data_IF_884068819451
#
_entry.id   IF_884068819451
#
_cell.length_a   1.000
_cell.length_b   1.000
_cell.length_c   1.000
_cell.angle_alpha   90.00
_cell.angle_beta   90.00
_cell.angle_gamma   90.00
#
_symmetry.space_group_name_H-M   'P 1'
#
loop_
_entity.id
_entity.type
_entity.pdbx_description
1 polymer ?
#
# COMPACT_ATOMS: atom_id res chain seq x y z
N UNK A 1 -0.93 3.14 -13.19
CA UNK A 1 -0.61 2.43 -12.31
C UNK A 1 0.29 1.92 -11.84
N UNK A 2 0.59 1.03 -10.65
CA UNK A 2 1.68 0.85 -9.84
C UNK A 2 0.84 -0.72 -9.63
N UNK A 3 2.06 -0.90 -9.85
CA UNK A 3 1.98 -2.75 -10.07
C UNK A 3 3.35 -3.53 -9.75
N UNK A 4 3.38 -3.68 -8.17
CA UNK A 4 4.94 -4.47 -7.67
C UNK A 4 4.90 -6.14 -8.30
N UNK A 5 4.24 -6.88 -8.42
CA UNK A 5 4.26 -8.13 -8.71
C UNK A 5 3.85 -8.43 -10.38
N UNK A 6 4.98 -8.48 -11.00
CA UNK A 6 4.70 -8.10 -12.02
C UNK A 6 4.72 -9.46 -13.07
N UNK A 7 5.35 -10.31 -12.66
CA UNK A 7 5.65 -11.70 -13.21
C UNK A 7 4.41 -12.34 -13.51
N UNK A 8 4.02 -12.61 -14.95
CA UNK A 8 3.21 -13.76 -15.31
C UNK A 8 1.75 -13.17 -16.07
N UNK A 9 1.75 -11.65 -15.39
CA UNK A 9 0.71 -10.75 -15.75
C UNK A 9 0.41 -10.43 -17.32
N UNK A 10 1.30 -10.55 -17.78
CA UNK A 10 1.92 -10.17 -19.22
C UNK A 10 2.64 -8.83 -19.74
N UNK A 11 2.58 -8.26 -20.88
CA UNK A 11 2.95 -7.32 -21.64
C UNK A 11 2.35 -6.07 -21.09
N UNK A 12 2.66 -4.74 -20.25
CA UNK A 12 2.34 -3.72 -20.45
C UNK A 12 0.77 -3.51 -18.90
N UNK A 13 0.80 -4.56 -18.16
CA UNK A 13 -0.73 -4.65 -17.13
C UNK A 13 -1.24 -3.11 -17.05
N UNK A 14 -0.59 -2.24 -16.98
CA UNK A 14 -1.32 -1.24 -16.66
C UNK A 14 -1.97 -0.73 -18.22
N UNK A 15 -1.43 -1.11 -19.29
CA UNK A 15 -2.41 -0.84 -20.43
C UNK A 15 -3.43 -1.86 -20.46
N UNK A 16 -3.14 -3.21 -20.36
CA UNK A 16 -4.09 -4.15 -20.52
C UNK A 16 -5.34 -3.51 -19.48
N UNK A 17 -5.19 -3.00 -18.04
CA UNK A 17 -6.51 -2.24 -16.95
C UNK A 17 -6.95 -1.24 -17.87
N UNK A 18 -6.54 -0.58 -18.63
CA UNK A 18 -6.97 1.08 -18.71
C UNK A 18 -8.05 0.47 -20.52
N UNK A 19 -7.26 -0.43 -21.40
CA UNK A 19 -8.17 -0.88 -22.19
C UNK A 19 -9.21 -1.49 -21.48
N UNK A 20 -9.15 -2.63 -20.99
CA UNK A 20 -10.03 -3.37 -19.89
C UNK A 20 -10.99 -2.82 -19.12
N UNK A 21 -10.48 -1.61 -18.68
CA UNK A 21 -11.45 -0.32 -18.29
C UNK A 21 -12.24 0.41 -18.71
N UNK A 22 -12.20 0.38 -20.47
CA UNK A 22 -12.93 0.64 -21.59
C UNK A 22 -12.47 2.13 -21.65
N UNK A 23 -11.07 2.51 -21.44
CA UNK A 23 -10.28 3.67 -22.46
C UNK A 23 -10.00 3.21 -23.79
N UNK A 24 -9.44 4.07 -24.50
CA UNK A 24 -9.60 4.22 -25.86
C UNK A 24 -8.08 3.32 -26.11
N UNK A 25 -7.63 2.80 -27.26
CA UNK A 25 -6.39 2.54 -27.60
C UNK A 25 -5.58 2.93 -27.43
N UNK A 26 -5.49 4.27 -28.20
CA UNK A 26 -4.85 5.22 -28.51
C UNK A 26 -3.91 5.56 -26.95
N UNK A 27 -4.64 6.26 -25.81
CA UNK A 27 -4.24 6.40 -24.59
C UNK A 27 -3.50 5.45 -24.01
N UNK A 28 -2.21 6.28 -23.69
CA UNK A 28 -0.80 5.93 -23.43
C UNK A 28 -0.66 5.73 -21.57
N UNK A 29 -0.16 4.57 -21.56
CA UNK A 29 -0.07 4.15 -20.42
C UNK A 29 1.02 3.22 -19.62
N UNK A 30 1.31 3.50 -18.58
CA UNK A 30 2.88 3.11 -17.80
C UNK A 30 2.62 2.29 -17.31
N UNK A 31 3.21 1.20 -16.33
CA UNK A 31 3.12 0.31 -14.86
C UNK A 31 4.75 0.89 -14.11
N UNK A 32 4.32 1.45 -13.28
CA UNK A 32 5.30 1.60 -12.30
C UNK A 32 5.87 0.55 -11.15
N UNK A 33 6.86 0.49 -10.63
CA UNK A 33 7.02 -0.48 -9.58
C UNK A 33 7.87 0.56 -8.40
N UNK A 34 7.58 0.94 -7.56
CA UNK A 34 7.88 1.40 -6.16
C UNK A 34 7.54 0.48 -4.92
N UNK A 35 7.27 -0.76 -5.19
CA UNK A 35 7.20 -1.83 -4.16
C UNK A 35 5.77 -1.53 -3.39
N UNK A 36 5.45 -1.21 -2.40
CA UNK A 36 4.40 -0.89 -1.69
C UNK A 36 3.77 0.75 -2.22
N UNK A 37 4.71 1.50 -2.05
CA UNK A 37 4.68 2.88 -2.40
C UNK A 37 4.09 2.94 -4.19
N UNK A 38 3.84 1.87 -5.14
CA UNK A 38 4.15 1.81 -6.50
C UNK A 38 2.55 2.74 -6.98
N UNK A 39 1.43 2.29 -6.38
CA UNK A 39 0.18 3.14 -6.71
C UNK A 39 0.11 4.67 -6.45
N UNK A 40 0.89 4.97 -5.06
CA UNK A 40 1.11 6.30 -4.84
C UNK A 40 1.92 7.06 -5.42
N UNK A 41 3.20 6.64 -5.99
CA UNK A 41 4.21 7.10 -6.76
C UNK A 41 3.35 7.17 -8.19
N UNK A 42 2.26 6.11 -8.68
CA UNK A 42 1.56 6.91 -10.06
C UNK A 42 1.06 7.82 -9.56
N UNK A 43 -0.01 7.96 -8.60
CA UNK A 43 -0.37 9.62 -8.73
C UNK A 43 0.48 10.61 -8.62
N UNK A 44 1.53 10.56 -7.83
CA UNK A 44 2.52 11.86 -7.98
C UNK A 44 3.00 11.85 -9.82
N UNK A 45 3.49 10.94 -10.30
CA UNK A 45 3.66 11.32 -11.51
C UNK A 45 2.51 11.58 -12.30
N UNK A 46 1.68 11.35 -12.32
CA UNK A 46 0.26 11.94 -13.12
C UNK A 46 -0.09 13.39 -12.95
N UNK A 47 0.04 13.42 -11.25
CA UNK A 47 0.15 15.38 -10.75
C UNK A 47 0.91 15.74 -11.54
N UNK A 48 2.55 15.23 -11.70
CA UNK A 48 3.84 16.08 -12.30
C UNK A 48 3.70 16.05 -13.36
N UNK A 49 2.89 15.24 -14.57
CA UNK A 49 2.63 15.18 -15.66
C UNK A 49 1.56 17.09 -16.20
N UNK A 50 0.46 16.57 -14.73
CA UNK A 50 -0.66 17.51 -15.38
C UNK A 50 -0.12 19.28 -15.03
N UNK A 51 1.36 19.04 -14.02
CA UNK A 51 1.59 20.34 -13.40
C UNK A 51 2.37 20.80 -14.55
N UNK A 52 3.12 19.89 -15.58
CA UNK A 52 4.02 20.67 -16.40
C UNK A 52 3.49 20.72 -17.59
N UNK A 53 1.71 20.57 -17.88
CA UNK A 53 0.67 20.49 -18.69
C UNK A 53 1.62 19.91 -19.66
N UNK A 54 1.66 18.69 -19.52
CA UNK A 54 2.22 17.22 -20.64
C UNK A 54 1.01 16.54 -20.83
N UNK A 55 0.04 16.76 -19.48
CA UNK A 55 -1.07 16.12 -19.63
C UNK A 55 -2.55 16.96 -19.33
N UNK A 56 -4.02 17.23 -19.31
CA UNK A 56 -4.57 17.96 -19.13
C UNK A 56 -5.21 17.23 -17.57
N UNK A 57 -5.36 15.59 -18.09
CA UNK A 57 -6.09 14.42 -17.61
C UNK A 57 -5.23 13.04 -17.40
N UNK A 58 -5.30 12.92 -15.88
CA UNK A 58 -4.94 11.20 -15.86
C UNK A 58 -5.55 10.42 -15.06
N UNK A 59 -5.72 8.75 -15.37
CA UNK A 59 -5.97 7.80 -14.28
C UNK A 59 -4.99 6.82 -14.19
N UNK A 60 -4.48 7.21 -12.21
CA UNK A 60 -3.44 7.01 -11.48
C UNK A 60 -3.78 5.92 -10.49
N UNK A 61 -2.99 5.33 -9.42
CA UNK A 61 -3.43 4.18 -8.61
C UNK A 61 -2.59 3.08 -8.85
N UNK A 62 -2.80 2.04 -8.29
CA UNK A 62 -2.32 0.67 -7.88
C UNK A 62 -2.88 -0.17 -7.98
N UNK A 63 -3.16 -1.55 -8.49
CA UNK A 63 -3.39 -2.94 -8.62
C UNK A 63 -2.46 -3.92 -8.20
N UNK A 64 -2.98 -4.92 -7.25
CA UNK A 64 -1.81 -6.28 -7.45
C UNK A 64 -3.01 -6.93 -7.12
N UNK A 65 -2.55 -8.52 -7.43
CA UNK A 65 -2.77 -9.54 -7.20
C UNK A 65 -2.01 -10.59 -6.34
N UNK A 66 -1.36 -10.78 -5.01
CA UNK A 66 -0.73 -11.52 -4.25
C UNK A 66 -0.84 -12.77 -4.90
N UNK A 67 -2.27 -13.17 -4.45
CA UNK A 67 -2.57 -14.61 -4.49
C UNK A 67 -2.33 -14.90 -6.06
N UNK A 68 -2.43 -14.30 -7.00
CA UNK A 68 -2.11 -14.61 -8.12
C UNK A 68 -0.15 -14.83 -8.73
N UNK A 69 0.43 -14.35 -7.71
CA UNK A 69 1.96 -14.30 -7.88
C UNK A 69 2.49 -16.03 -8.04
N UNK A 70 3.22 -15.95 -9.20
CA UNK A 70 3.72 -17.23 -9.80
C UNK A 70 5.06 -17.84 -9.25
N UNK A 71 5.10 -19.20 -9.37
CA UNK A 71 6.39 -19.50 -8.40
C UNK A 71 7.82 -19.38 -9.71
N UNK A 72 8.84 -19.84 -10.02
CA UNK A 72 9.92 -19.32 -10.38
C UNK A 72 10.61 -20.59 -10.81
N UNK A 73 11.29 -20.98 -12.26
CA UNK A 73 12.00 -21.52 -12.48
C UNK A 73 12.92 -20.81 -13.49
N UNK A 74 14.21 -20.37 -12.73
CA UNK A 74 15.52 -20.03 -13.42
C UNK A 74 15.01 -19.73 -14.70
N UNK A 75 15.14 -19.37 -15.94
CA UNK A 75 15.64 -19.55 -17.42
C UNK A 75 17.63 -20.68 -17.75
N UNK A 76 17.40 -21.33 -18.36
CA UNK A 76 18.49 -22.94 -18.62
C UNK A 76 19.38 -23.40 -17.00
N UNK A 77 17.88 -23.44 -15.80
CA UNK A 77 18.18 -24.38 -15.09
C UNK A 77 17.31 -25.68 -16.00
N UNK A 78 18.33 -26.93 -15.62
CA UNK A 78 17.78 -28.03 -16.29
C UNK A 78 16.65 -29.08 -15.82
N UNK A 79 15.65 -28.99 -16.42
CA UNK A 79 14.43 -29.77 -15.52
C UNK A 79 15.28 -31.43 -15.14
N UNK A 80 16.12 -31.77 -15.70
CA UNK A 80 16.32 -33.27 -15.54
C UNK A 80 17.49 -33.02 -14.13
N UNK A 81 17.63 -32.24 -13.45
CA UNK A 81 18.95 -32.18 -12.50
C UNK A 81 18.02 -32.36 -11.44
N UNK A 82 18.41 -33.29 -10.42
CA UNK A 82 17.55 -34.08 -9.18
C UNK A 82 16.88 -32.90 -8.40
N UNK A 83 17.69 -31.78 -8.20
CA UNK A 83 17.40 -31.15 -7.40
C UNK A 83 17.39 -28.72 -7.75
N UNK A 84 16.10 -28.95 -8.41
CA UNK A 84 16.13 -27.64 -8.73
C UNK A 84 15.44 -27.15 -7.66
N UNK A 85 16.14 -25.58 -7.42
CA UNK A 85 14.80 -24.39 -6.22
C UNK A 85 14.19 -23.96 -7.36
N UNK A 86 12.79 -24.63 -7.35
CA UNK A 86 11.18 -23.66 -7.26
C UNK A 86 11.80 -22.32 -6.16
N UNK A 87 11.36 -21.38 -6.85
CA UNK A 87 11.43 -19.93 -5.84
C UNK A 87 9.85 -19.24 -5.94
N UNK A 88 9.74 -19.19 -4.80
CA UNK A 88 8.04 -18.20 -4.47
C UNK A 88 8.21 -16.91 -4.83
N UNK A 89 7.55 -16.22 -5.85
CA UNK A 89 7.77 -15.29 -6.24
C UNK A 89 7.28 -13.91 -6.00
N UNK A 90 6.22 -14.31 -5.52
CA UNK A 90 5.67 -13.49 -3.89
C UNK A 90 6.68 -12.81 -3.15
N UNK A 91 7.12 -14.44 -2.21
CA UNK A 91 8.53 -13.90 -1.63
C UNK A 91 9.77 -12.98 -2.40
N UNK A 92 10.29 -13.60 -3.30
CA UNK A 92 11.15 -12.72 -4.40
C UNK A 92 10.85 -11.38 -4.39
N UNK A 93 9.71 -11.25 -5.51
CA UNK A 93 9.46 -9.72 -5.80
C UNK A 93 9.24 -8.52 -4.70
N UNK A 94 8.69 -9.10 -3.82
CA UNK A 94 7.88 -8.49 -3.12
C UNK A 94 7.80 -8.35 -1.40
N UNK A 95 8.72 -9.36 -0.63
CA UNK A 95 8.81 -9.39 0.75
C UNK A 95 10.23 -9.85 0.77
N UNK A 96 10.77 -9.95 0.40
CA UNK A 96 12.84 -10.18 0.92
C UNK A 96 13.43 -9.13 0.47
N UNK A 97 14.45 -8.66 1.36
CA UNK A 97 15.31 -8.21 0.95
C UNK A 97 16.39 -8.13 0.36
N UNK A 98 16.44 -7.43 -0.66
CA UNK A 98 17.50 -8.37 -1.92
C UNK A 98 18.94 -8.65 -1.25
N UNK A 99 19.30 -7.26 -0.89
CA UNK A 99 20.32 -7.10 -0.08
C UNK A 99 21.20 -8.61 1.06
N UNK A 100 20.35 -8.54 2.10
CA UNK A 100 20.58 -9.65 2.87
C UNK A 100 19.96 -10.70 3.38
N UNK A 101 18.78 -11.25 2.28
CA UNK A 101 17.42 -12.20 2.31
C UNK A 101 17.07 -12.15 3.25
N UNK A 102 16.86 -11.27 4.26
CA UNK A 102 15.66 -11.38 4.95
C UNK A 102 14.16 -10.98 4.64
N UNK A 103 13.36 -11.18 4.96
CA UNK A 103 11.96 -11.01 5.26
C UNK A 103 11.75 -9.37 5.94
N UNK A 104 10.93 -8.74 4.99
CA UNK A 104 10.68 -7.37 5.27
C UNK A 104 10.09 -7.74 7.11
N UNK A 105 9.64 -8.79 7.23
CA UNK A 105 8.87 -9.15 9.14
C UNK A 105 10.20 -9.07 9.66
N UNK A 106 11.58 -9.34 9.28
CA UNK A 106 12.46 -9.68 10.03
C UNK A 106 13.70 -8.19 9.97
N UNK A 107 13.22 -7.38 9.03
CA UNK A 107 13.42 -6.34 8.85
C UNK A 107 12.81 -5.02 10.33
N UNK A 108 11.52 -5.28 10.10
CA UNK A 108 10.95 -4.45 11.03
C UNK A 108 10.89 -5.22 12.20
N UNK A 109 11.13 -6.15 12.68
CA UNK A 109 11.26 -7.12 14.15
C UNK A 109 13.03 -6.41 14.55
N UNK A 110 14.25 -6.22 13.68
CA UNK A 110 15.05 -5.18 14.06
C UNK A 110 14.72 -3.55 14.54
N UNK A 111 13.69 -3.48 13.41
CA UNK A 111 13.97 -1.94 13.53
C UNK A 111 13.10 -1.60 15.01
N UNK A 112 11.98 -2.36 15.10
CA UNK A 112 10.90 -2.34 16.64
C UNK A 112 11.55 -2.39 18.23
N UNK A 113 12.92 -3.64 17.53
CA UNK A 113 13.68 -3.95 18.98
C UNK A 113 14.53 -2.18 19.09
N UNK A 114 15.70 -1.97 18.07
CA UNK A 114 16.17 -0.71 17.79
C UNK A 114 15.37 0.42 18.41
N UNK A 115 13.80 0.77 18.04
CA UNK A 115 13.50 1.37 18.55
C UNK A 115 12.34 1.75 19.84
N UNK A 116 12.73 0.34 21.10
CA UNK A 116 12.25 -0.05 21.89
C UNK A 116 10.58 -0.13 21.68
N UNK A 117 10.08 -0.60 20.31
CA UNK A 117 9.00 -0.55 20.25
C UNK A 117 8.37 -2.10 20.70
N UNK A 118 8.04 -1.82 21.68
CA UNK A 118 7.40 -3.47 22.71
C UNK A 118 6.42 -4.21 21.80
N UNK A 119 6.02 -5.60 21.86
CA UNK A 119 5.22 -6.24 21.38
C UNK A 119 3.93 -6.31 21.87
N UNK A 120 3.75 -5.46 23.36
CA UNK A 120 2.37 -4.72 23.84
C UNK A 120 1.84 -3.76 23.20
N UNK A 121 2.87 -3.10 22.42
CA UNK A 121 2.57 -1.67 22.03
C UNK A 121 1.65 -2.01 20.70
N UNK A 122 2.68 -2.76 19.94
CA UNK A 122 2.36 -3.55 18.48
C UNK A 122 0.59 -3.86 18.66
N UNK A 123 0.60 -4.72 19.66
CA UNK A 123 -0.46 -5.85 19.70
C UNK A 123 -1.72 -4.76 20.14
N UNK A 124 -1.54 -3.87 20.96
CA UNK A 124 -2.65 -2.98 21.42
C UNK A 124 -3.10 -1.95 20.07
N UNK A 125 -1.98 -1.55 19.11
CA UNK A 125 -2.37 -0.90 17.86
C UNK A 125 -2.79 -1.53 17.39
N UNK A 126 -2.65 -2.93 16.88
CA UNK A 126 -3.61 -3.69 15.87
C UNK A 126 -4.70 -4.25 16.21
N UNK A 127 -5.32 -4.26 17.47
CA UNK A 127 -6.15 -4.22 17.87
C UNK A 127 -7.27 -2.78 17.71
N UNK A 128 -6.70 -1.58 18.14
CA UNK A 128 -7.49 -0.74 17.21
C UNK A 128 -7.73 -0.38 16.33
N UNK A 129 -6.46 -0.80 15.25
CA UNK A 129 -6.79 -0.59 14.25
C UNK A 129 -7.95 -1.44 13.54
N UNK A 130 -8.26 -3.10 13.91
CA UNK A 130 -9.36 -3.35 14.00
C UNK A 130 -10.41 -3.27 14.43
N UNK A 131 -10.40 -2.73 15.20
CA UNK A 131 -11.92 -1.74 15.98
C UNK A 131 -12.36 -0.96 15.03
N UNK A 132 -11.44 0.11 14.70
CA UNK A 132 -11.76 1.16 13.71
C UNK A 132 -12.30 0.90 12.18
N UNK A 133 -11.88 -0.28 11.86
CA UNK A 133 -12.12 -0.89 10.36
C UNK A 133 -13.38 -1.55 10.72
N UNK A 134 -13.89 -2.55 11.80
CA UNK A 134 -14.88 -3.01 11.94
C UNK A 134 -15.86 -1.59 12.77
N UNK A 135 -15.49 -0.87 13.21
CA UNK A 135 -16.63 0.15 13.14
C UNK A 135 -16.62 0.87 11.96
N UNK A 136 -15.76 1.11 10.87
CA UNK A 136 -15.92 1.81 9.31
C UNK A 136 -16.73 0.83 8.70
N UNK A 137 -17.28 -0.55 8.76
CA UNK A 137 -17.39 -1.68 8.27
C UNK A 137 -19.06 -1.42 8.35
N UNK A 138 -19.18 -1.15 9.82
CA UNK A 138 -20.38 -1.40 10.46
C UNK A 138 -21.46 -0.21 10.25
N UNK A 139 -20.54 1.03 10.02
CA UNK A 139 -20.95 3.00 9.64
C UNK A 139 -21.45 2.94 7.97
N UNK A 140 -20.77 1.82 7.63
CA UNK A 140 -20.70 1.76 6.14
C UNK A 140 -19.77 3.14 5.67
N UNK A 141 -18.88 3.62 6.25
CA UNK A 141 -17.85 4.43 6.21
C UNK A 141 -17.14 5.11 4.63
N UNK A 142 -16.95 3.56 4.86
CA UNK A 142 -16.13 3.15 3.14
C UNK A 142 -16.76 2.87 1.93
N UNK A 143 -18.18 2.37 2.01
CA UNK A 143 -18.78 2.01 1.04
C UNK A 143 -18.86 3.08 0.22
N UNK A 144 -18.46 4.27 -0.64
CA UNK A 144 -18.44 5.04 -1.39
C UNK A 144 -17.30 4.80 -1.92
N UNK A 145 -16.19 4.78 -1.71
CA UNK A 145 -15.24 3.88 -2.23
C UNK A 145 -14.78 2.72 -3.07
N UNK A 146 -15.29 2.24 -3.19
CA UNK A 146 -15.63 0.33 -3.14
C UNK A 146 -16.32 0.17 -4.19
N UNK A 147 -16.04 -0.41 -5.42
CA UNK A 147 -16.68 -0.14 -6.53
C UNK A 147 -16.42 -1.99 -6.60
N UNK A 148 -18.11 -2.43 -6.76
CA UNK A 148 -17.74 -3.80 -6.58
C UNK A 148 -16.96 -4.51 -7.49
N UNK A 149 -16.68 -5.79 -7.31
CA UNK A 149 -16.10 -7.08 -8.83
C UNK A 149 -16.85 -8.36 -8.71
N UNK A 150 -17.45 -8.32 -9.96
CA UNK A 150 -18.06 -9.48 -9.97
C UNK A 150 -17.55 -10.91 -10.43
N UNK A 151 -17.48 -11.77 -9.65
CA UNK A 151 -17.13 -12.88 -9.95
C UNK A 151 -17.09 -13.62 -11.12
N UNK A 152 -16.29 -14.56 -12.08
CA UNK A 152 -16.78 -15.68 -13.47
C UNK A 152 -16.78 -16.60 -12.88
N UNK A 153 -16.18 -17.13 -12.38
CA UNK A 153 -16.06 -18.59 -12.21
C UNK A 153 -16.29 -19.33 -11.05
N UNK A 154 -16.90 -20.52 -10.65
CA UNK A 154 -17.69 -21.24 -9.62
C UNK A 154 -18.41 -21.21 -9.06
N UNK A 155 -18.42 -19.52 -8.52
CA UNK A 155 -19.01 -19.12 -7.53
C UNK A 155 -19.69 -17.65 -8.24
N UNK A 156 -20.71 -17.72 -8.59
CA UNK A 156 -21.58 -16.68 -8.85
C UNK A 156 -21.72 -15.62 -7.40
N UNK A 157 -20.62 -14.61 -7.38
CA UNK A 157 -20.42 -13.65 -6.74
C UNK A 157 -20.09 -12.30 -7.31
N UNK A 158 -20.96 -11.26 -6.04
CA UNK A 158 -20.33 -10.00 -5.88
C UNK A 158 -19.86 -9.55 -4.99
N UNK A 159 -18.15 -9.27 -4.88
CA UNK A 159 -17.40 -8.85 -3.81
C UNK A 159 -17.58 -7.39 -4.15
N UNK A 160 -18.23 -6.58 -2.73
CA UNK A 160 -18.75 -5.16 -2.72
C UNK A 160 -18.22 -4.79 -0.93
N UNK A 161 -17.44 -5.69 -0.51
CA UNK A 161 -16.91 -5.51 1.06
C UNK A 161 -15.51 -6.10 0.88
N UNK A 162 -14.74 -5.05 1.85
CA UNK A 162 -13.47 -5.91 2.23
C UNK A 162 -13.83 -6.91 3.29
N UNK A 163 -12.91 -7.97 3.09
CA UNK A 163 -12.80 -8.89 3.99
C UNK A 163 -12.11 -8.94 5.32
N UNK A 164 -12.94 -8.38 6.45
CA UNK A 164 -13.05 -8.13 7.85
C UNK A 164 -11.92 -9.61 8.31
N UNK A 165 -10.86 -9.16 8.78
CA UNK A 165 -9.80 -10.65 9.33
C UNK A 165 -10.75 -11.17 10.56
N UNK A 166 -10.79 -12.08 11.09
CA UNK A 166 -11.70 -13.11 11.79
C UNK A 166 -11.57 -12.45 13.32
N UNK A 167 -11.93 -12.03 14.26
CA UNK A 167 -12.41 -11.48 15.39
C UNK A 167 -11.29 -12.40 16.61
N UNK A 168 -11.51 -13.72 16.19
CA UNK A 168 -10.85 -14.60 17.23
C UNK A 168 -9.00 -14.93 16.97
N UNK A 169 -8.73 -13.83 15.54
CA UNK A 169 -7.11 -13.68 15.85
C UNK A 169 -7.05 -12.52 16.93
N UNK A 170 -7.42 -11.36 16.95
CA UNK A 170 -7.45 -10.28 17.89
C UNK A 170 -7.89 -10.82 19.74
N UNK A 171 -8.76 -11.35 19.35
CA UNK A 171 -9.06 -12.41 20.89
C UNK A 171 -7.30 -12.87 21.08
N UNK A 172 -6.76 -13.31 20.63
CA UNK A 172 -5.91 -14.28 20.94
C UNK A 172 -4.21 -13.52 20.26
N UNK A 173 -4.28 -12.22 20.34
CA UNK A 173 -3.38 -11.56 19.29
C UNK A 173 -1.53 -11.62 20.38
N UNK A 174 -2.16 -11.43 21.66
CA UNK A 174 -1.17 -11.44 22.89
C UNK A 174 -0.26 -12.83 22.82
N UNK A 175 -1.11 -13.93 22.62
CA UNK A 175 -0.82 -15.31 22.64
C UNK A 175 0.08 -15.95 21.01
N UNK A 176 -0.04 -14.77 20.20
CA UNK A 176 0.53 -15.13 18.42
C UNK A 176 1.97 -15.46 19.09
N UNK A 177 2.74 -16.71 18.40
CA UNK A 177 4.25 -16.44 18.36
C UNK A 177 4.46 -15.37 16.86
N UNK A 178 5.67 -15.39 17.22
CA UNK A 178 6.35 -14.17 16.50
C UNK A 178 6.80 -15.22 15.51
N UNK A 179 6.99 -14.34 13.99
CA UNK A 179 6.57 -14.94 12.60
C UNK A 179 7.91 -14.81 11.59
N UNK A 180 8.81 -14.34 12.40
CA UNK A 180 9.40 -13.52 11.02
C UNK A 180 11.20 -13.79 12.10
N UNK A 181 11.74 -13.92 13.47
CA UNK A 181 12.75 -13.79 13.87
C UNK A 181 12.58 -14.53 15.34
N UNK A 182 13.53 -15.64 15.61
CA UNK A 182 13.06 -15.66 16.93
C UNK A 182 13.38 -14.80 18.48
N UNK A 183 12.30 -14.63 18.79
CA UNK A 183 12.40 -13.84 20.16
C UNK A 183 11.86 -12.55 19.17
N UNK A 184 11.39 -12.40 17.98
CA UNK A 184 10.79 -10.99 17.17
C UNK A 184 9.04 -10.82 17.96
N UNK A 185 8.87 -9.47 17.81
CA UNK A 185 7.81 -8.90 17.99
C UNK A 185 6.61 -9.25 17.04
N UNK A 186 7.27 -9.29 15.82
CA UNK A 186 6.50 -8.73 14.56
C UNK A 186 5.34 -10.16 14.70
N UNK A 187 4.18 -10.73 14.50
CA UNK A 187 3.07 -11.30 14.27
C UNK A 187 2.36 -11.42 13.49
N UNK A 188 1.28 -12.88 12.95
CA UNK A 188 0.55 -12.29 12.15
C UNK A 188 -1.27 -11.79 12.65
N UNK A 189 -0.92 -11.31 13.91
CA UNK A 189 -2.46 -10.10 14.34
C UNK A 189 -1.75 -8.56 14.14
N UNK A 190 -0.39 -8.60 14.35
CA UNK A 190 0.21 -7.42 14.49
C UNK A 190 1.11 -6.53 12.96
N UNK A 191 0.69 -7.93 11.75
CA UNK A 191 1.65 -7.68 10.46
C UNK A 191 0.11 -7.54 9.67
N UNK A 192 0.60 -6.71 8.19
CA UNK A 192 -0.51 -6.56 7.12
C UNK A 192 -1.05 -8.18 6.96
N UNK A 193 -1.92 -8.05 6.24
CA UNK A 193 -2.22 -9.59 5.60
C UNK A 193 -1.37 -9.58 4.45
N UNK A 194 -1.23 -10.68 3.32
CA UNK A 194 -1.70 -10.85 1.85
C UNK A 194 -2.82 -10.70 1.82
N UNK A 195 -2.54 -9.80 0.02
CA UNK A 195 -4.37 -9.37 0.19
C UNK A 195 -4.23 -8.70 -1.36
N UNK A 196 -5.40 -9.21 -2.23
CA UNK A 196 -5.50 -8.57 -3.95
C UNK A 196 -6.64 -7.11 -3.35
N UNK A 197 -6.30 -6.63 -4.73
CA UNK A 197 -7.07 -4.97 -5.01
C UNK A 197 -6.46 -4.37 -5.87
N UNK A 198 -7.42 -3.37 -6.08
CA UNK A 198 -6.92 -2.37 -7.12
C UNK A 198 -7.69 -0.99 -6.81
N UNK A 199 -7.19 0.24 -6.65
CA UNK A 199 -7.49 1.74 -6.79
C UNK A 199 -7.28 2.71 -7.13
N UNK A 200 -7.73 3.31 -7.75
CA UNK A 200 -7.40 4.64 -8.90
C UNK A 200 -8.15 5.60 -8.65
N UNK A 201 -7.52 6.92 -9.07
CA UNK A 201 -8.35 8.11 -8.91
C UNK A 201 -8.07 8.87 -10.08
N UNK A 202 -8.88 9.67 -10.77
CA UNK A 202 -9.04 10.74 -11.75
C UNK A 202 -8.36 11.78 -11.18
N UNK A 203 -6.92 12.61 -12.49
CA UNK A 203 -6.48 13.62 -11.96
C UNK A 203 -6.94 14.74 -13.09
N UNK A 204 -7.05 15.76 -12.61
CA UNK A 204 -7.64 16.71 -13.66
C UNK A 204 -6.64 18.17 -13.43
N UNK A 205 -6.14 18.89 -14.26
CA UNK A 205 -5.82 20.59 -14.17
C UNK A 205 -7.05 20.91 -13.89
N UNK A 206 -6.61 22.43 -13.44
CA UNK A 206 -7.96 23.14 -12.64
C UNK A 206 -8.96 23.86 -13.91
N UNK A 207 -8.59 23.67 -15.03
CA UNK A 207 -9.30 24.17 -16.15
C UNK A 207 -10.52 23.50 -16.28
N UNK A 208 -9.91 22.25 -16.31
CA UNK A 208 -11.16 21.04 -16.66
C UNK A 208 -11.48 20.76 -15.29
N UNK A 209 -11.39 20.52 -14.54
CA UNK A 209 -11.66 20.48 -13.42
C UNK A 209 -13.00 21.76 -13.23
N UNK A 210 -13.07 22.73 -13.57
CA UNK A 210 -14.06 24.08 -13.57
C UNK A 210 -14.73 23.93 -14.60
N UNK A 211 -14.68 23.33 -15.59
CA UNK A 211 -15.43 22.99 -17.29
C UNK A 211 -16.30 22.09 -17.29
N UNK A 212 -15.67 21.05 -16.48
CA UNK A 212 -16.55 19.92 -16.58
C UNK A 212 -16.82 19.07 -15.43
N UNK A 213 -16.15 19.67 -14.14
CA UNK A 213 -16.62 18.89 -12.73
C UNK A 213 -17.99 19.97 -12.31
N UNK A 214 -18.60 20.72 -13.09
CA UNK A 214 -19.95 21.54 -12.82
C UNK A 214 -20.52 20.77 -11.65
N UNK A 215 -20.84 19.21 -12.31
CA UNK A 215 -22.09 18.09 -11.73
C UNK A 215 -21.52 17.37 -10.67
N UNK A 216 -19.93 17.09 -10.95
CA UNK A 216 -19.43 15.97 -10.34
C UNK A 216 -18.84 16.83 -9.32
N UNK A 217 -18.51 16.29 -7.93
CA UNK A 217 -17.69 17.13 -6.66
C UNK A 217 -15.98 16.18 -6.78
N UNK A 218 -15.56 18.02 -6.66
CA UNK A 218 -14.41 17.91 -6.82
C UNK A 218 -13.91 17.13 -5.69
N UNK A 219 -13.17 16.10 -5.07
CA UNK A 219 -12.95 15.43 -4.05
C UNK A 219 -11.79 16.14 -2.62
N UNK A 220 -10.86 16.54 -3.69
CA UNK A 220 -9.61 16.98 -3.52
C UNK A 220 -8.52 17.50 -4.34
N UNK A 221 -7.83 18.58 -3.86
CA UNK A 221 -6.20 19.20 -4.39
C UNK A 221 -5.33 18.32 -4.06
N UNK A 222 -4.37 18.19 -4.89
CA UNK A 222 -2.98 17.92 -4.23
C UNK A 222 -2.47 19.53 -4.07
N UNK A 223 -1.56 19.48 -2.39
CA UNK A 223 -0.80 20.52 -2.43
C UNK A 223 0.72 20.58 -2.83
N UNK A 224 0.75 19.64 -2.46
CA UNK A 224 2.91 18.68 -2.57
C UNK A 224 2.78 17.36 -2.69
N UNK A 225 3.99 16.79 -2.68
CA UNK A 225 4.14 15.24 -2.35
C UNK A 225 6.20 15.13 -2.10
N UNK A 226 6.19 14.19 -1.63
CA UNK A 226 7.51 14.12 -1.48
C UNK A 226 7.77 12.08 -1.17
N UNK A 227 9.15 12.28 -2.33
CA UNK A 227 9.64 10.86 -1.68
C UNK A 227 10.97 10.97 -0.81
N UNK A 228 11.17 9.94 0.28
CA UNK A 228 12.65 9.91 0.86
C UNK A 228 12.69 8.54 1.31
N UNK A 229 13.64 8.06 1.06
CA UNK A 229 14.29 6.72 1.51
C UNK A 229 15.01 6.78 2.77
N UNK A 230 15.49 5.39 3.24
CA UNK A 230 16.08 4.46 4.68
C UNK A 230 17.24 3.53 4.15
N UNK A 231 18.29 3.56 4.71
CA UNK A 231 18.42 2.27 4.38
C UNK A 231 17.49 0.95 4.38
N UNK A 232 18.08 0.03 3.42
CA UNK A 232 16.96 -1.19 3.18
C UNK A 232 16.20 -1.98 4.52
N UNK A 233 16.91 -1.91 5.39
CA UNK A 233 16.88 -2.93 6.67
C UNK A 233 16.24 -2.02 7.52
N UNK A 234 16.12 -0.48 7.02
CA UNK A 234 14.99 0.48 7.86
C UNK A 234 13.93 0.88 7.54
N UNK A 235 13.87 0.41 6.77
CA UNK A 235 12.33 0.81 5.72
C UNK A 235 11.06 1.37 6.39
N UNK A 236 11.42 0.83 7.54
CA UNK A 236 10.31 1.40 8.61
C UNK A 236 10.37 2.85 8.81
N UNK A 237 11.45 3.26 8.80
CA UNK A 237 11.78 5.17 8.91
C UNK A 237 11.76 5.63 8.06
N UNK A 238 11.20 5.43 6.68
CA UNK A 238 11.49 6.14 5.45
C UNK A 238 9.94 6.92 5.88
N UNK A 239 8.66 6.56 5.76
CA UNK A 239 7.35 6.99 5.94
C UNK A 239 7.69 8.82 6.90
N UNK A 240 8.46 9.04 8.23
CA UNK A 240 8.79 9.48 8.92
C UNK A 240 9.46 10.40 8.38
N UNK A 241 10.57 10.32 7.77
CA UNK A 241 11.57 11.42 6.66
C UNK A 241 10.64 11.62 5.54
N UNK A 242 9.67 10.72 4.88
CA UNK A 242 9.02 11.59 3.80
C UNK A 242 7.76 12.63 4.41
N UNK A 243 6.91 12.20 5.56
CA UNK A 243 6.12 13.67 6.10
C UNK A 243 7.19 14.49 6.68
N UNK A 244 8.30 14.77 7.37
CA UNK A 244 9.46 15.59 7.62
C UNK A 244 9.36 16.38 6.21
N UNK A 245 9.75 16.14 5.26
CA UNK A 245 9.71 16.57 4.05
C UNK A 245 8.57 17.20 3.37
N UNK A 246 7.28 16.06 3.44
CA UNK A 246 6.57 16.46 2.71
C UNK A 246 6.24 18.23 3.59
N UNK A 247 5.87 18.13 4.82
CA UNK A 247 5.54 19.33 5.77
C UNK A 247 6.35 20.39 4.95
N UNK A 248 7.85 20.35 5.31
CA UNK A 248 8.71 21.11 4.85
C UNK A 248 8.15 21.86 3.43
N UNK A 249 8.29 20.72 2.78
CA UNK A 249 7.69 21.34 0.76
C UNK A 249 6.48 22.29 1.33
N UNK A 250 5.23 21.94 1.93
CA UNK A 250 4.35 22.55 2.20
C UNK A 250 4.14 23.66 3.16
N UNK A 251 5.19 24.15 3.48
CA UNK A 251 4.91 24.96 4.65
C UNK A 251 3.92 24.75 5.87
N UNK A 252 3.80 23.63 6.34
CA UNK A 252 2.61 22.96 7.32
C UNK A 252 3.07 22.57 8.15
N UNK A 253 3.10 22.48 9.45
CA UNK A 253 2.73 21.90 10.69
C UNK A 253 2.02 20.75 10.95
N UNK A 254 2.63 19.92 11.90
CA UNK A 254 1.67 18.80 11.97
C UNK A 254 0.06 18.82 12.57
N UNK A 255 0.05 20.07 13.24
CA UNK A 255 -1.24 20.38 14.22
C UNK A 255 -2.32 20.66 12.66
N UNK A 256 -1.75 21.43 11.88
CA UNK A 256 -2.28 21.84 10.54
C UNK A 256 -2.58 20.65 9.79
N UNK A 257 -2.41 18.95 9.98
CA UNK A 257 -3.23 18.44 8.99
C UNK A 257 -3.95 17.53 9.99
N UNK A 258 -5.38 17.88 9.43
CA UNK A 258 -6.55 16.93 10.28
C UNK A 258 -6.42 15.29 10.05
N UNK A 259 -5.50 14.75 9.32
CA UNK A 259 -5.98 13.53 8.40
C UNK A 259 -4.91 13.08 8.35
N UNK A 260 -4.43 11.50 8.77
CA UNK A 260 -3.26 10.73 8.41
C UNK A 260 -3.16 8.89 8.11
N UNK A 261 -2.82 9.00 7.19
CA UNK A 261 -3.29 7.92 6.61
C UNK A 261 -1.24 7.62 6.81
N UNK A 262 -1.33 6.46 7.49
CA UNK A 262 0.01 5.71 7.09
C UNK A 262 0.16 4.49 7.49
N UNK A 263 0.22 3.97 6.22
CA UNK A 263 0.43 2.34 5.94
C UNK A 263 0.84 1.70 7.02
N UNK A 264 -0.25 0.45 7.01
CA UNK A 264 -0.05 -0.36 8.61
C UNK A 264 0.41 -1.64 8.51
N UNK A 265 1.49 -1.64 7.09
CA UNK A 265 2.54 -2.53 6.90
C UNK A 265 2.69 -3.67 8.42
N UNK A 266 3.35 -3.06 8.98
CA UNK A 266 3.55 -3.49 10.67
C UNK A 266 3.26 -2.43 11.39
N UNK A 267 2.65 -3.11 12.51
CA UNK A 267 2.00 -2.18 13.42
C UNK A 267 3.24 -1.26 14.31
N UNK A 268 4.44 -1.98 14.57
CA UNK A 268 5.55 -0.74 14.36
C UNK A 268 5.95 -0.08 13.40
N UNK A 269 5.58 -0.30 12.54
CA UNK A 269 5.90 1.00 11.15
C UNK A 269 5.28 2.27 11.81
N UNK A 270 3.99 2.46 12.05
CA UNK A 270 2.98 3.59 12.61
C UNK A 270 3.61 3.90 13.70
N UNK A 271 3.96 3.14 14.81
CA UNK A 271 4.55 3.65 15.92
C UNK A 271 5.73 4.23 15.96
N UNK A 272 6.88 3.94 15.05
CA UNK A 272 7.89 4.38 14.79
C UNK A 272 7.97 5.85 13.97
N UNK A 273 7.08 5.73 13.28
CA UNK A 273 6.70 7.10 12.34
C UNK A 273 6.25 8.09 13.62
N UNK A 274 4.81 7.82 14.44
CA UNK A 274 4.31 8.47 15.70
C UNK A 274 5.42 9.23 16.98
N UNK A 275 6.57 8.63 17.10
CA UNK A 275 7.46 8.08 17.72
C UNK A 275 8.74 9.37 17.21
N UNK A 276 9.46 9.69 15.73
CA UNK A 276 10.12 9.95 15.24
C UNK A 276 9.58 11.60 15.40
N UNK A 277 8.13 11.66 15.17
CA UNK A 277 7.29 12.62 14.54
C UNK A 277 7.17 13.55 16.16
N UNK A 278 7.54 13.11 17.47
CA UNK A 278 7.76 13.74 18.57
C UNK A 278 5.47 14.68 18.64
N UNK A 279 5.04 13.79 18.11
CA UNK A 279 3.59 13.83 18.48
C UNK A 279 1.99 12.90 18.85
N UNK A 280 1.60 13.14 19.81
CA UNK A 280 0.63 12.38 20.23
C UNK A 280 -0.67 13.14 18.82
N UNK A 281 -0.76 11.91 18.00
CA UNK A 281 -1.78 12.12 17.02
C UNK A 281 -3.33 11.10 16.70
N UNK A 282 -4.31 11.53 16.93
CA UNK A 282 -5.26 10.59 16.95
C UNK A 282 -5.73 10.08 15.36
N UNK A 283 -4.76 9.24 15.27
CA UNK A 283 -4.54 8.46 13.87
C UNK A 283 -6.04 7.94 13.54
N UNK A 284 -7.02 8.65 12.58
CA UNK A 284 -7.66 8.05 11.70
C UNK A 284 -7.31 8.05 9.76
N UNK A 285 -7.14 6.73 9.57
CA UNK A 285 -6.76 6.26 8.19
C UNK A 285 -7.31 7.28 7.32
N UNK A 286 -6.32 8.33 6.54
CA UNK A 286 -6.78 9.29 5.54
C UNK A 286 -5.86 10.11 4.95
N UNK A 287 -5.74 10.18 3.55
CA UNK A 287 -4.48 10.63 3.04
C UNK A 287 -4.38 12.05 2.65
N UNK A 288 -3.17 12.82 2.84
CA UNK A 288 -3.23 14.27 3.04
C UNK A 288 -3.63 14.64 1.36
N UNK A 289 -4.70 14.60 1.09
CA UNK A 289 -5.21 15.64 -0.04
C UNK A 289 -5.67 16.96 0.64
N UNK A 290 -5.06 18.47 0.41
CA UNK A 290 -6.00 19.35 0.66
C UNK A 290 -6.09 20.04 -0.40
#
# INVERSE_FOLDING_TARGET
MGLALQAGVGQAPAKQAAIQGGLASEIEAITINKVCASGLRAVISAAQNIQLDHAAAQVAGGMESMSNAPRYLKRGEDPELKEIPILDGLTLDGLTNPWDGRSMGACADEVADRMAISRKDQDDYAIRSYERFRHACKTGAHCEEIAPVSLTSGATGLVAADHLPHESVFNRIRKLSSCFSIGGTITSGNASSLSDGASAVALVNAELARSFCLSNRILAKIVTYADASAAPHEFAMAPAKAIQKVLACAHLSVEQIDLWEINEAFAMVVLVTQQVRNSPITLTSFIIFT
#
